data_IF_712484300005
#
_entry.id   IF_712484300005
#
_cell.length_a   1.000
_cell.length_b   1.000
_cell.length_c   1.000
_cell.angle_alpha   90.00
_cell.angle_beta   90.00
_cell.angle_gamma   90.00
#
_symmetry.space_group_name_H-M   'P 1'
#
loop_
_entity.id
_entity.type
_entity.pdbx_description
1 polymer ?
#
# COMPACT_ATOMS: atom_id res chain seq x y z
N UNK A 1 -2.22 -6.86 8.97
CA UNK A 1 -1.97 -7.67 8.06
C UNK A 1 -0.06 -6.80 7.97
N UNK A 2 1.04 -7.14 7.56
CA UNK A 2 2.22 -6.54 7.93
C UNK A 2 2.43 -7.03 6.10
N UNK A 3 3.44 -6.11 5.90
CA UNK A 3 4.41 -6.13 4.72
C UNK A 3 5.64 -5.23 5.01
N UNK A 4 6.68 -6.25 4.46
CA UNK A 4 8.21 -5.36 3.76
C UNK A 4 8.26 -4.70 2.98
N UNK A 5 8.76 -3.53 2.39
CA UNK A 5 9.22 -3.13 1.30
C UNK A 5 10.76 -2.12 1.28
N UNK A 6 11.31 -2.44 0.23
CA UNK A 6 12.11 -1.10 -0.01
C UNK A 6 11.67 -0.29 -0.99
N UNK A 7 11.77 1.16 -0.64
CA UNK A 7 11.45 2.93 -1.67
C UNK A 7 12.27 2.77 -2.59
N UNK A 8 11.18 2.34 -3.61
CA UNK A 8 12.51 2.33 -5.29
C UNK A 8 12.94 3.42 -5.95
N UNK A 9 14.11 3.43 -6.76
CA UNK A 9 14.33 4.33 -7.09
C UNK A 9 13.56 5.37 -8.16
N UNK A 10 13.33 6.74 -7.58
CA UNK A 10 12.92 7.96 -8.25
C UNK A 10 12.41 7.38 -9.64
N UNK A 11 11.69 8.55 -10.21
CA UNK A 11 11.24 8.33 -11.72
C UNK A 11 12.67 8.90 -12.90
N UNK A 12 12.93 8.39 -13.58
CA UNK A 12 14.05 8.88 -14.30
C UNK A 12 13.96 10.39 -14.72
N UNK A 13 12.52 10.49 -15.46
CA UNK A 13 11.36 11.62 -16.00
C UNK A 13 10.81 12.06 -15.31
N UNK A 14 10.85 12.64 -13.89
CA UNK A 14 10.28 12.97 -13.28
C UNK A 14 9.14 14.19 -14.13
N UNK A 15 7.66 13.86 -13.71
CA UNK A 15 6.47 15.04 -14.29
C UNK A 15 5.90 15.32 -13.37
N UNK A 16 4.35 15.81 -13.83
CA UNK A 16 3.08 15.60 -12.56
C UNK A 16 2.83 14.46 -11.84
N UNK A 17 3.43 13.23 -12.63
CA UNK A 17 2.59 12.09 -12.05
C UNK A 17 2.28 12.10 -10.52
N UNK A 18 1.32 10.80 -10.20
CA UNK A 18 1.45 10.70 -8.62
C UNK A 18 1.49 9.40 -8.69
N UNK A 19 2.19 8.64 -8.01
CA UNK A 19 2.36 7.01 -8.14
C UNK A 19 2.26 6.50 -6.03
N UNK A 20 1.38 5.59 -6.37
CA UNK A 20 1.08 5.09 -4.77
C UNK A 20 1.73 3.59 -5.06
N UNK A 21 2.32 3.14 -3.80
CA UNK A 21 2.18 1.75 -3.18
C UNK A 21 1.97 1.67 -2.06
N UNK A 22 1.28 0.36 -1.69
CA UNK A 22 0.62 -0.08 -0.55
C UNK A 22 0.55 -1.32 -0.70
N UNK A 23 0.67 -2.13 0.28
CA UNK A 23 -0.26 -3.42 0.88
C UNK A 23 -1.87 -2.57 1.55
N UNK A 24 -3.10 -3.54 1.64
CA UNK A 24 -3.93 -2.96 2.32
C UNK A 24 -5.21 -3.97 2.48
N UNK A 25 -6.62 -3.87 3.38
CA UNK A 25 -7.56 -4.51 3.63
C UNK A 25 -8.66 -3.44 3.22
N UNK A 26 -9.31 -4.49 2.69
CA UNK A 26 -10.61 -3.30 1.97
C UNK A 26 -12.09 -4.25 2.52
N UNK A 27 -13.60 -3.95 2.95
CA UNK A 27 -14.43 -4.39 2.91
C UNK A 27 -14.85 -4.75 1.68
N UNK A 28 -15.71 -6.18 1.73
CA UNK A 28 -16.38 -6.60 0.37
C UNK A 28 -17.44 -7.40 0.50
N UNK A 29 -18.82 -7.34 -0.62
CA UNK A 29 -18.56 -6.93 -1.84
C UNK A 29 -18.58 -5.61 -1.46
N UNK A 30 -19.08 -4.60 -0.75
CA UNK A 30 -19.06 -2.70 -0.82
C UNK A 30 -18.26 -2.25 -0.26
N UNK A 31 -17.57 -2.26 -0.61
CA UNK A 31 -16.46 -0.97 -0.36
C UNK A 31 -16.34 0.44 0.23
N UNK A 32 -16.47 0.42 1.16
CA UNK A 32 -16.50 1.71 2.18
C UNK A 32 -15.27 2.62 2.54
N UNK A 33 -14.04 1.97 2.48
CA UNK A 33 -12.67 2.12 3.09
C UNK A 33 -11.47 1.15 2.68
N UNK A 34 -10.43 1.38 2.70
CA UNK A 34 -9.65 0.53 2.34
C UNK A 34 -8.07 1.33 3.46
N UNK A 35 -7.94 0.51 4.22
CA UNK A 35 -6.97 0.76 4.87
C UNK A 35 -5.75 0.44 4.52
N UNK A 36 -4.12 1.68 4.41
CA UNK A 36 -3.57 1.34 3.59
C UNK A 36 -2.16 2.16 4.38
N UNK A 37 -0.91 1.16 4.52
CA UNK A 37 0.07 1.79 5.07
C UNK A 37 0.90 2.49 3.24
N UNK A 38 0.83 3.99 3.26
CA UNK A 38 0.73 4.20 1.77
C UNK A 38 2.35 5.19 1.79
N UNK A 39 3.41 4.59 0.25
CA UNK A 39 4.30 4.83 0.27
C UNK A 39 3.78 5.60 -1.34
N UNK A 40 4.28 7.23 -1.16
CA UNK A 40 3.58 7.60 -2.36
C UNK A 40 4.77 8.67 -3.29
N UNK A 41 4.47 8.84 -4.44
CA UNK A 41 5.35 9.56 -5.12
C UNK A 41 4.90 10.95 -5.48
N UNK A 42 5.69 12.31 -5.81
CA UNK A 42 4.62 13.37 -5.65
C UNK A 42 3.09 13.64 -4.96
N UNK A 43 3.03 12.17 -3.83
CA UNK A 43 1.75 12.97 -3.15
C UNK A 43 0.94 13.84 -2.85
N UNK A 44 1.89 14.64 -2.08
CA UNK A 44 1.84 15.96 -1.95
C UNK A 44 2.06 17.12 -3.04
N UNK A 45 2.38 17.38 -4.05
CA UNK A 45 3.18 17.87 -5.13
C UNK A 45 4.26 18.35 -4.99
N UNK A 46 5.08 17.20 -4.24
CA UNK A 46 6.69 17.99 -4.20
C UNK A 46 7.51 17.14 -4.79
N UNK A 47 7.36 16.59 -5.61
CA UNK A 47 8.03 15.48 -6.08
C UNK A 47 9.25 14.67 -5.66
N UNK A 48 8.67 13.95 -4.53
CA UNK A 48 9.52 13.35 -3.18
C UNK A 48 8.73 11.96 -3.07
N UNK A 49 9.32 10.91 -2.52
CA UNK A 49 8.91 10.30 -1.88
C UNK A 49 8.18 10.62 -0.37
N UNK A 50 7.02 9.86 0.19
CA UNK A 50 6.38 10.35 1.34
C UNK A 50 5.68 8.67 1.83
N UNK A 51 5.60 8.47 2.93
CA UNK A 51 4.85 7.62 3.72
C UNK A 51 4.19 8.15 4.93
N UNK A 52 2.74 7.58 4.54
CA UNK A 52 1.54 8.24 5.32
C UNK A 52 0.80 6.82 5.64
N UNK A 53 -0.19 6.99 6.89
CA UNK A 53 -1.46 5.73 7.21
C UNK A 53 -2.38 6.00 6.54
N UNK A 54 -3.40 5.57 5.73
CA UNK A 54 -4.37 6.32 4.94
C UNK A 54 -5.32 5.38 5.22
N UNK A 55 -6.78 5.83 5.05
CA UNK A 55 -8.23 4.93 5.02
C UNK A 55 -8.90 6.27 4.29
N UNK A 56 -9.44 5.66 3.27
CA UNK A 56 -9.84 5.96 2.07
C UNK A 56 -10.28 5.14 1.69
N UNK A 57 -11.84 5.37 0.65
CA UNK A 57 -12.05 7.40 0.55
C UNK A 57 -13.86 6.80 1.06
N UNK A 58 -13.80 7.19 2.07
CA UNK A 58 -15.65 6.96 2.62
C UNK A 58 -16.18 8.24 1.74
N UNK A 59 -17.10 8.34 0.97
CA UNK A 59 -17.71 9.08 0.32
C UNK A 59 -16.90 10.26 -0.25
N UNK A 60 -15.64 9.64 -0.84
CA UNK A 60 -14.47 10.52 -1.09
C UNK A 60 -13.53 11.25 -0.26
N UNK A 61 -13.73 11.17 0.86
CA UNK A 61 -12.74 11.67 1.92
C UNK A 61 -11.57 10.74 1.84
N UNK A 62 -10.43 11.21 2.05
CA UNK A 62 -9.14 10.78 2.70
C UNK A 62 -8.95 11.12 3.84
N UNK A 63 -8.99 10.40 4.45
CA UNK A 63 -8.40 10.38 6.08
C UNK A 63 -6.86 9.52 5.76
N UNK A 64 -5.72 10.33 6.24
CA UNK A 64 -4.48 10.08 6.39
C UNK A 64 -3.69 10.90 7.76
N UNK A 65 -3.10 10.24 7.83
CA UNK A 65 -2.15 10.53 8.95
C UNK A 65 -1.21 11.55 8.33
N UNK A 66 -0.14 12.20 8.96
CA UNK A 66 0.97 13.59 8.54
C UNK A 66 2.08 12.63 8.10
N UNK A 67 2.31 13.04 6.74
CA UNK A 67 3.24 12.75 5.67
C UNK A 67 4.59 12.62 6.52
N UNK A 68 5.82 11.37 6.86
CA UNK A 68 7.11 11.52 6.71
C UNK A 68 7.92 11.37 5.55
N UNK A 69 8.90 11.86 5.75
CA UNK A 69 9.50 11.50 4.20
C UNK A 69 10.30 10.40 3.97
N UNK A 70 10.54 10.06 2.74
CA UNK A 70 11.53 8.45 2.68
C UNK A 70 12.10 8.54 1.49
N UNK A 71 13.04 7.95 1.40
CA UNK A 71 14.05 8.19 0.07
C UNK A 71 14.53 6.79 -0.31
N UNK A 72 15.18 7.17 -1.26
CA UNK A 72 15.84 5.45 -2.69
C UNK A 72 16.60 5.03 -1.61
N UNK A 73 16.11 3.64 -1.65
CA UNK A 73 16.90 2.23 -0.81
C UNK A 73 16.41 2.17 0.54
N UNK A 74 15.11 3.07 0.79
CA UNK A 74 14.76 3.01 2.61
C UNK A 74 13.99 1.79 2.99
N UNK A 75 14.13 1.14 3.67
CA UNK A 75 13.46 -0.06 4.20
C UNK A 75 12.33 0.34 4.73
N UNK A 76 11.26 -0.02 4.65
CA UNK A 76 9.51 0.21 5.01
C UNK A 76 8.85 -1.22 5.35
N UNK A 77 8.12 -0.71 6.78
CA UNK A 77 7.09 -1.73 7.37
C UNK A 77 6.06 -1.09 7.48
N UNK A 78 4.85 -1.47 6.52
CA UNK A 78 3.92 -1.26 6.78
C UNK A 78 2.85 -2.46 7.83
N UNK A 79 2.25 -1.77 8.69
CA UNK A 79 1.08 -2.74 9.63
C UNK A 79 0.10 -2.61 9.94
N UNK A 80 -1.18 -2.81 9.52
CA UNK A 80 -2.37 -2.33 9.72
C UNK A 80 -2.84 -3.85 10.48
N UNK A 81 -3.58 -3.36 12.16
CA UNK A 81 -4.44 -4.35 12.59
C UNK A 81 -5.30 -3.98 13.78
N UNK A 82 -6.21 -4.92 13.94
CA UNK A 82 -7.14 -4.13 14.91
C UNK A 82 -6.41 -4.02 16.42
N UNK A 83 -6.89 -3.21 16.94
CA UNK A 83 -6.46 -2.43 18.46
C UNK A 83 -7.33 -3.18 19.73
N UNK A 84 -8.45 -4.33 19.02
CA UNK A 84 -9.20 -4.58 20.10
C UNK A 84 -8.92 -6.40 20.42
N UNK A 85 -9.37 -6.55 21.47
CA UNK A 85 -8.81 -8.23 21.59
C UNK A 85 -9.42 -8.88 20.90
N UNK A 86 -8.56 -10.16 20.71
CA UNK A 86 -8.37 -11.32 19.51
C UNK A 86 -9.88 -11.76 20.04
N UNK A 87 -10.06 -12.07 18.35
CA UNK A 87 -11.43 -12.57 17.80
C UNK A 87 -13.08 -11.75 17.86
N UNK A 88 -12.74 -10.32 18.10
CA UNK A 88 -13.66 -9.06 18.65
C UNK A 88 -14.15 -8.56 17.32
N UNK A 89 -15.13 -7.75 16.64
CA UNK A 89 -15.46 -7.16 15.81
C UNK A 89 -14.93 -5.43 15.98
N UNK A 90 -13.87 -5.25 15.05
CA UNK A 90 -13.41 -3.71 15.69
C UNK A 90 -13.49 -2.74 15.12
N UNK A 91 -14.05 -1.80 16.00
CA UNK A 91 -14.21 -0.51 15.25
C UNK A 91 -13.21 0.61 15.21
N UNK A 92 -11.70 0.10 15.77
CA UNK A 92 -10.22 0.60 16.17
C UNK A 92 -9.21 0.05 15.98
N UNK A 93 -8.86 0.77 14.26
CA UNK A 93 -8.04 -0.05 13.76
C UNK A 93 -6.55 0.81 13.87
N UNK A 94 -5.45 0.57 14.14
CA UNK A 94 -4.39 1.00 13.59
C UNK A 94 -3.29 0.57 12.23
N UNK A 95 -3.15 1.50 11.51
CA UNK A 95 -2.33 1.60 10.13
C UNK A 95 -1.16 2.51 10.48
N UNK A 96 0.02 1.75 10.27
CA UNK A 96 1.26 2.16 10.97
C UNK A 96 2.59 1.96 9.66
N UNK A 97 2.37 3.29 8.97
CA UNK A 97 3.48 2.80 8.01
C UNK A 97 5.60 2.93 8.76
N UNK A 98 5.87 2.63 9.13
CA UNK A 98 7.66 2.63 9.42
C UNK A 98 8.33 3.26 8.65
N UNK A 99 9.60 3.98 8.21
CA UNK A 99 10.42 3.70 7.69
C UNK A 99 11.27 3.57 8.46
N UNK A 100 12.06 2.26 8.49
CA UNK A 100 12.99 1.63 9.51
C UNK A 100 14.18 2.34 9.19
N UNK A 101 14.84 2.61 7.88
CA UNK A 101 16.11 3.05 8.14
C UNK A 101 16.14 4.70 9.03
N UNK A 102 15.39 5.28 8.54
CA UNK A 102 15.07 6.71 9.80
C UNK A 102 14.81 6.25 10.99
N UNK A 103 13.73 5.31 11.29
CA UNK A 103 13.53 5.26 12.72
C UNK A 103 12.17 6.05 12.75
N UNK A 104 11.82 6.68 11.90
CA UNK A 104 10.30 7.62 11.95
C UNK A 104 8.92 6.57 11.49
N UNK A 105 7.90 6.90 11.73
CA UNK A 105 6.60 5.92 11.57
C UNK A 105 5.58 7.52 11.49
N UNK A 106 4.59 7.13 10.77
CA UNK A 106 3.29 7.67 10.53
C UNK A 106 2.29 6.79 10.94
N UNK A 107 0.98 7.23 11.48
CA UNK A 107 0.14 6.17 12.34
C UNK A 107 -1.17 6.99 12.46
N UNK A 108 -2.17 6.17 11.53
CA UNK A 108 -3.39 6.31 12.05
C UNK A 108 -4.43 5.38 12.53
N UNK A 109 -5.03 6.02 13.89
CA UNK A 109 -6.13 5.06 14.61
C UNK A 109 -7.37 5.20 13.76
N UNK A 110 -7.99 4.44 13.55
CA UNK A 110 -9.59 4.39 12.34
C UNK A 110 -9.91 3.33 12.97
N UNK A 111 -11.37 4.10 12.36
CA UNK A 111 -12.76 3.40 11.99
C UNK A 111 -12.52 2.38 10.69
N UNK A 112 -12.64 1.03 10.00
CA UNK A 112 -12.71 0.61 8.79
C UNK A 112 -13.96 0.72 8.17
N UNK A 113 -15.01 1.28 9.26
CA UNK A 113 -16.30 1.24 8.94
C UNK A 113 -16.87 -0.09 8.50
N UNK A 114 -16.52 -1.42 8.64
CA UNK A 114 -16.78 -2.52 8.05
C UNK A 114 -16.13 -3.51 8.60
N UNK A 115 -16.59 -5.19 8.38
CA UNK A 115 -15.42 -6.18 8.29
C UNK A 115 -14.87 -6.15 7.52
N UNK A 116 -13.37 -5.93 7.03
CA UNK A 116 -12.17 -6.38 6.13
C UNK A 116 -12.24 -7.93 6.06
N UNK A 117 -12.81 -7.54 4.75
CA UNK A 117 -12.81 -8.89 4.38
C UNK A 117 -12.18 -9.52 3.09
N UNK A 118 -11.31 -8.50 2.59
CA UNK A 118 -10.95 -8.20 1.07
C UNK A 118 -8.66 -7.74 1.82
N UNK A 119 -8.07 -8.06 0.92
CA UNK A 119 -6.59 -8.18 1.58
C UNK A 119 -5.56 -7.94 0.16
N UNK A 120 -4.83 -7.04 0.05
CA UNK A 120 -3.82 -6.45 -0.95
C UNK A 120 -2.64 -6.96 -0.37
N UNK A 121 -1.45 -7.95 -1.11
CA UNK A 121 -0.39 -7.84 -1.04
C UNK A 121 0.46 -6.67 -1.62
N UNK A 122 -0.15 -6.67 -2.12
CA UNK A 122 0.64 -4.85 -3.29
C UNK A 122 -0.13 -4.45 -4.73
N UNK A 123 -0.12 -2.95 -4.21
CA UNK A 123 -1.12 -2.34 -5.41
C UNK A 123 0.00 -1.10 -5.79
N UNK A 124 -0.25 -1.04 -7.08
CA UNK A 124 0.26 -0.07 -8.14
C UNK A 124 -0.72 0.73 -8.53
N UNK A 125 -1.06 2.19 -7.70
CA UNK A 125 -1.76 2.79 -8.70
C UNK A 125 -1.38 4.52 -9.02
N UNK A 126 -1.85 4.50 -10.05
CA UNK A 126 -0.99 5.79 -10.68
C UNK A 126 -2.11 6.47 -11.46
N UNK A 127 -1.59 7.79 -11.66
CA UNK A 127 -2.03 8.82 -12.01
C UNK A 127 -1.43 9.92 -12.89
N UNK A 128 -1.56 10.35 -13.93
CA UNK A 128 -1.11 10.91 -14.86
C UNK A 128 0.24 10.77 -15.42
N UNK A 129 0.58 9.02 -15.79
CA UNK A 129 1.65 8.83 -16.35
C UNK A 129 1.69 8.84 -18.06
N UNK A 130 2.31 9.61 -18.65
CA UNK A 130 2.39 10.35 -19.76
C UNK A 130 3.43 8.94 -20.60
N UNK A 131 4.28 8.98 -19.68
CA UNK A 131 5.83 7.96 -20.35
C UNK A 131 5.97 6.99 -19.30
N UNK A 132 6.69 5.53 -19.67
CA UNK A 132 7.63 4.18 -18.93
C UNK A 132 8.19 4.93 -17.56
N UNK A 133 9.09 5.69 -18.33
CA UNK A 133 9.86 6.79 -17.76
C UNK A 133 9.75 7.36 -16.66
N UNK A 134 8.36 8.16 -16.32
CA UNK A 134 7.36 8.16 -15.30
C UNK A 134 7.45 7.11 -13.66
N UNK A 135 7.41 6.02 -14.14
CA UNK A 135 7.72 5.44 -13.22
C UNK A 135 8.73 4.96 -12.35
N UNK A 136 9.07 4.54 -11.17
CA UNK A 136 10.35 4.42 -10.71
C UNK A 136 11.59 3.90 -11.62
N UNK A 137 12.36 3.88 -11.49
CA UNK A 137 13.58 3.34 -12.03
C UNK A 137 14.24 2.11 -12.16
N UNK A 138 13.63 1.75 -11.06
CA UNK A 138 13.97 -0.05 -10.28
C UNK A 138 13.16 -0.71 -11.20
N UNK A 139 12.12 -0.11 -12.01
CA UNK A 139 11.04 -1.22 -13.01
C UNK A 139 10.58 -2.36 -12.26
N UNK A 140 10.42 -2.19 -10.79
CA UNK A 140 9.78 -3.06 -10.12
C UNK A 140 9.45 -2.24 -8.43
N UNK A 141 8.81 -3.22 -7.93
CA UNK A 141 8.69 -3.35 -6.26
C UNK A 141 8.04 -4.06 -6.05
N UNK A 142 8.86 -5.06 -4.47
CA UNK A 142 8.31 -5.90 -4.26
C UNK A 142 7.56 -5.38 -2.96
N UNK A 143 6.96 -6.20 -2.27
CA UNK A 143 6.19 -6.56 -1.10
C UNK A 143 6.78 -7.86 -0.58
N UNK A 144 7.82 -8.03 0.78
CA UNK A 144 7.96 -9.02 1.16
C UNK A 144 7.29 -9.20 2.83
N UNK A 145 7.51 -10.74 3.35
CA UNK A 145 7.03 -11.02 4.76
C UNK A 145 5.69 -10.47 5.01
N UNK A 146 5.02 -10.97 3.97
CA UNK A 146 3.39 -10.54 3.83
C UNK A 146 2.47 -11.58 5.12
N UNK A 147 2.42 -11.10 5.97
CA UNK A 147 1.84 -11.31 6.84
C UNK A 147 0.42 -11.36 7.03
N UNK A 148 -0.59 -11.73 6.98
CA UNK A 148 -2.28 -12.05 7.01
C UNK A 148 -2.67 -12.80 7.93
N UNK A 149 -3.25 -12.52 9.00
CA UNK A 149 -4.19 -12.85 10.33
C UNK A 149 -5.18 -12.82 10.39
N UNK A 150 -5.63 -13.60 11.17
CA UNK A 150 -7.70 -13.50 11.81
C UNK A 150 -7.62 -12.51 12.50
N UNK A 151 -8.70 -12.33 12.87
CA UNK A 151 -9.28 -11.20 13.84
C UNK A 151 -8.47 -12.30 15.41
N UNK A 152 -8.22 -13.45 15.01
CA UNK A 152 -7.97 -14.28 16.48
C UNK A 152 -6.68 -13.88 16.77
N UNK A 153 -5.89 -13.37 15.75
CA UNK A 153 -4.18 -13.19 15.52
C UNK A 153 -3.77 -14.37 15.07
N UNK A 154 -4.23 -15.27 14.25
CA UNK A 154 -3.73 -16.53 13.93
C UNK A 154 -3.07 -16.37 12.55
N UNK A 155 -2.13 -16.61 12.42
CA UNK A 155 -1.73 -16.33 10.71
C UNK A 155 -2.62 -16.91 9.46
N UNK A 156 -2.66 -16.66 8.30
CA UNK A 156 -2.93 -17.19 7.54
C UNK A 156 -2.20 -17.73 6.50
N UNK A 157 -1.62 -19.01 6.51
CA UNK A 157 -0.49 -19.87 6.20
C UNK A 157 -0.44 -19.88 4.67
N UNK A 158 -1.62 -19.45 3.72
CA UNK A 158 -2.06 -19.80 2.12
C UNK A 158 -2.94 -18.53 1.57
N UNK A 159 -2.89 -17.06 1.67
CA UNK A 159 -3.33 -16.66 1.46
C UNK A 159 -3.73 -16.85 -0.05
N UNK A 160 -5.24 -16.95 -0.73
CA UNK A 160 -4.94 -17.27 -2.17
C UNK A 160 -5.11 -15.93 -2.84
N UNK A 161 -3.69 -15.27 -3.45
CA UNK A 161 -3.62 -13.85 -3.95
C UNK A 161 -3.84 -14.47 -5.99
N UNK A 162 -4.70 -13.68 -6.04
CA UNK A 162 -5.13 -13.19 -7.50
C UNK A 162 -4.49 -12.05 -7.94
N UNK A 163 -4.40 -12.33 -9.13
CA UNK A 163 -3.66 -10.75 -10.06
C UNK A 163 -4.65 -10.00 -10.60
N UNK A 164 -4.73 -8.75 -10.49
CA UNK A 164 -5.55 -7.93 -10.76
C UNK A 164 -4.70 -7.11 -12.02
N UNK A 165 -5.30 -6.62 -13.48
CA UNK A 165 -4.57 -5.38 -14.14
C UNK A 165 -6.26 -4.47 -14.43
N UNK A 166 -6.77 -3.36 -13.35
CA UNK A 166 -7.47 -2.55 -13.71
C UNK A 166 -7.24 -1.94 -15.15
N UNK A 167 -6.00 -1.50 -15.15
CA UNK A 167 -5.51 -0.78 -16.23
C UNK A 167 -5.79 -0.88 -17.71
N UNK A 168 -5.66 -2.44 -17.92
CA UNK A 168 -6.07 -3.06 -18.83
C UNK A 168 -5.15 -2.33 -20.16
N UNK A 169 -5.86 -2.08 -21.26
CA UNK A 169 -5.09 -1.67 -22.21
C UNK A 169 -4.67 -0.32 -22.01
N UNK A 170 -4.82 0.10 -21.21
CA UNK A 170 -4.46 1.99 -21.25
C UNK A 170 -3.00 2.13 -21.52
N UNK A 171 -2.88 3.68 -22.28
CA UNK A 171 -1.32 3.80 -22.36
C UNK A 171 -1.08 4.55 -21.58
N UNK A 172 -0.15 4.56 -20.93
CA UNK A 172 1.24 3.80 -21.21
C UNK A 172 0.92 2.23 -21.10
N UNK A 173 1.42 1.76 -21.87
CA UNK A 173 1.97 0.31 -21.74
C UNK A 173 3.56 -0.26 -21.37
N UNK A 174 3.23 -0.34 -20.27
CA UNK A 174 5.11 -0.21 -19.09
C UNK A 174 5.04 -1.83 -19.12
N UNK A 175 4.46 -3.19 -19.69
CA UNK A 175 4.91 -4.29 -19.28
C UNK A 175 4.36 -5.01 -18.31
N UNK A 176 3.26 -4.04 -17.54
CA UNK A 176 2.83 -4.32 -16.00
C UNK A 176 2.60 -6.16 -16.23
N UNK A 177 3.23 -6.51 -14.95
CA UNK A 177 3.25 -7.90 -14.62
C UNK A 177 2.95 -7.89 -12.93
N UNK A 178 2.02 -9.00 -12.35
CA UNK A 178 2.30 -9.12 -11.20
C UNK A 178 2.54 -10.58 -10.77
N UNK A 179 3.34 -11.02 -10.38
CA UNK A 179 3.36 -12.30 -9.23
C UNK A 179 3.66 -12.04 -7.72
N UNK A 180 3.28 -13.61 -7.14
CA UNK A 180 2.89 -13.57 -5.53
C UNK A 180 3.33 -14.58 -5.37
N UNK A 181 3.47 -15.33 -4.12
CA UNK A 181 4.01 -16.42 -3.08
C UNK A 181 2.78 -16.48 -1.60
N UNK A 182 3.27 -16.86 -1.36
CA UNK A 182 2.44 -16.91 0.39
C UNK A 182 2.53 -15.98 1.16
N UNK A 183 4.22 -15.04 0.93
CA UNK A 183 4.55 -13.85 1.81
C UNK A 183 5.49 -13.06 0.76
N UNK A 184 4.96 -12.93 -0.34
CA UNK A 184 5.62 -11.98 -1.17
C UNK A 184 4.85 -11.26 -2.01
N UNK A 185 4.34 -10.41 -3.21
CA UNK A 185 3.62 -9.59 -3.48
C UNK A 185 4.86 -9.12 -5.02
N UNK A 186 4.91 -8.91 -6.10
CA UNK A 186 6.18 -8.02 -6.84
C UNK A 186 4.98 -7.59 -7.79
N UNK A 187 5.23 -6.07 -7.99
CA UNK A 187 4.66 -5.65 -9.11
C UNK A 187 5.84 -5.01 -9.95
N UNK A 188 5.68 -5.14 -11.26
CA UNK A 188 6.29 -5.08 -12.70
C UNK A 188 5.74 -3.49 -13.26
N UNK A 189 6.29 -2.44 -13.74
CA UNK A 189 6.03 -1.41 -14.38
C UNK A 189 6.90 -0.54 -15.45
#
# INVERSE_FOLDING_TARGET
MVASWTVPTTPSNPGSQVIYFFPGLEQLPNVQSILQPVLGWNGYNDAAWTLASWNCCVDGTTFHSDPINASDGDQVIGDTYSTCAPGVSCSNWAIVSTNVSTGQNSTLNTDPYGALTWVFGGVLEAYGVDTCDQYPASGSISFTDIGVYTLDGNPVASPPWNNSYPVGSQSPQCNYGVSATSSTSTLVY
#
